data_IF_862338502545
#
_entry.id   IF_862338502545
#
_cell.length_a   1.000
_cell.length_b   1.000
_cell.length_c   1.000
_cell.angle_alpha   90.00
_cell.angle_beta   90.00
_cell.angle_gamma   90.00
#
_symmetry.space_group_name_H-M   'P 1'
#
loop_
_entity.id
_entity.type
_entity.pdbx_description
1 polymer ?
#
# COMPACT_ATOMS: atom_id res chain seq x y z
N UNK A 1 10.95 0.80 -3.33
CA UNK A 1 10.59 1.53 -3.79
C UNK A 1 9.92 0.17 -5.25
N UNK A 2 9.21 0.37 -5.18
CA UNK A 2 8.46 -0.99 -6.14
C UNK A 2 7.70 -0.79 -7.17
N UNK A 3 7.55 -1.51 -8.01
CA UNK A 3 6.68 -1.51 -9.63
C UNK A 3 5.54 -1.39 -9.13
N UNK A 4 4.86 -0.17 -10.26
CA UNK A 4 3.52 -0.11 -10.12
C UNK A 4 2.33 -1.35 -10.34
N UNK A 5 1.32 -1.11 -9.82
CA UNK A 5 0.79 -2.57 -9.52
C UNK A 5 0.19 -3.29 -10.95
N UNK A 6 0.08 -4.41 -11.33
CA UNK A 6 -0.31 -4.80 -12.32
C UNK A 6 -1.71 -4.42 -13.00
N UNK A 7 -2.58 -4.05 -11.88
CA UNK A 7 -3.98 -3.58 -12.53
C UNK A 7 -3.72 -2.25 -12.70
N UNK A 8 -2.64 -1.19 -12.57
CA UNK A 8 -2.40 0.02 -12.63
C UNK A 8 -1.31 0.76 -13.24
N UNK A 9 -1.55 0.51 -14.67
CA UNK A 9 -0.04 0.90 -15.78
C UNK A 9 0.71 1.73 -15.28
N UNK A 10 0.26 3.09 -14.59
CA UNK A 10 0.89 4.14 -14.09
C UNK A 10 0.30 4.48 -12.70
N UNK A 11 1.23 5.00 -11.97
CA UNK A 11 0.85 5.35 -10.38
C UNK A 11 -0.57 5.92 -10.17
N UNK A 12 -0.95 5.29 -9.03
CA UNK A 12 -2.24 6.26 -9.10
C UNK A 12 -2.73 7.47 -9.00
N UNK A 13 -1.26 7.92 -7.81
CA UNK A 13 -1.13 9.32 -7.54
C UNK A 13 -0.45 10.16 -7.71
N UNK A 14 1.00 9.36 -8.43
CA UNK A 14 1.96 10.12 -8.80
C UNK A 14 2.99 9.32 -10.29
N UNK A 15 3.38 9.53 -11.01
CA UNK A 15 3.90 8.72 -12.22
C UNK A 15 4.75 7.91 -11.60
N UNK A 16 5.18 7.05 -12.21
CA UNK A 16 6.22 5.84 -12.09
C UNK A 16 5.82 5.00 -10.79
N UNK A 17 6.86 4.56 -10.21
CA UNK A 17 6.86 3.55 -9.24
C UNK A 17 6.17 3.83 -7.69
N UNK A 18 5.78 3.09 -7.47
CA UNK A 18 5.22 2.88 -5.72
C UNK A 18 5.89 2.78 -4.23
N UNK A 19 5.34 4.21 -3.55
CA UNK A 19 5.77 3.07 -2.28
C UNK A 19 5.20 1.79 -1.76
N UNK A 20 6.40 1.27 -1.16
CA UNK A 20 5.79 -0.19 -0.57
C UNK A 20 4.72 0.03 0.89
N UNK A 21 3.44 -0.84 0.83
CA UNK A 21 2.93 -0.94 2.21
C UNK A 21 3.14 -1.18 3.57
N UNK A 22 2.53 -0.73 4.29
CA UNK A 22 3.31 -1.37 5.56
C UNK A 22 3.10 -2.51 6.21
N UNK A 23 2.01 -3.32 5.59
CA UNK A 23 2.48 -4.65 5.55
C UNK A 23 2.29 -5.06 4.03
N UNK A 24 3.07 -5.90 3.61
CA UNK A 24 3.13 -6.77 2.55
C UNK A 24 3.58 -7.96 2.44
N UNK A 25 2.75 -8.63 1.45
CA UNK A 25 2.85 -10.18 0.77
C UNK A 25 2.64 -10.35 -0.10
N UNK A 26 3.14 -11.17 -0.78
CA UNK A 26 3.04 -12.33 -2.13
C UNK A 26 3.27 -13.37 -1.87
N UNK A 27 2.52 -13.73 -2.97
CA UNK A 27 2.37 -15.88 -3.09
C UNK A 27 1.71 -16.22 -1.37
N UNK A 28 1.27 -15.80 -0.92
CA UNK A 28 0.40 -16.09 0.40
C UNK A 28 -0.78 -17.39 0.15
N UNK A 29 -0.91 -18.01 1.25
CA UNK A 29 -2.00 -18.76 1.22
C UNK A 29 -2.92 -18.59 2.66
N UNK A 30 -3.86 -18.67 3.06
CA UNK A 30 -4.47 -18.70 3.71
C UNK A 30 -3.87 -17.73 5.09
N UNK A 31 -4.04 -16.64 4.34
CA UNK A 31 -3.48 -15.12 5.28
C UNK A 31 -5.23 -15.08 6.49
N UNK A 32 -4.26 -15.56 7.96
CA UNK A 32 -5.17 -14.65 9.01
C UNK A 32 -4.66 -13.63 10.13
N UNK A 33 -5.09 -12.23 9.16
CA UNK A 33 -5.37 -11.20 10.41
C UNK A 33 -5.86 -11.39 11.61
N UNK A 34 -5.48 -11.27 12.80
CA UNK A 34 -5.97 -10.87 14.22
C UNK A 34 -5.25 -10.06 14.90
N UNK A 35 -6.39 -9.93 15.85
CA UNK A 35 -6.12 -8.67 16.99
C UNK A 35 -7.22 -8.83 18.03
N UNK A 36 -6.77 -9.17 19.80
CA UNK A 36 -7.59 -8.77 20.73
C UNK A 36 -8.00 -7.25 20.75
N UNK A 37 -9.16 -6.27 19.70
CA UNK A 37 -8.74 -4.96 20.06
C UNK A 37 -7.81 -4.54 19.42
N UNK A 38 -7.68 -5.47 17.93
CA UNK A 38 -6.08 -4.42 17.61
C UNK A 38 -6.52 -3.62 17.07
N UNK A 39 -5.32 -2.31 16.88
CA UNK A 39 -5.34 -1.04 15.70
C UNK A 39 -4.40 -1.08 15.30
N UNK A 40 -4.62 -1.19 13.38
CA UNK A 40 -3.26 -1.29 12.77
C UNK A 40 -3.29 0.31 12.23
N UNK A 41 -2.53 1.10 12.59
CA UNK A 41 -2.43 2.72 12.21
C UNK A 41 -1.28 3.13 11.96
N UNK A 42 -1.80 3.20 10.19
CA UNK A 42 -0.47 3.72 9.77
C UNK A 42 -0.39 4.97 9.41
N UNK A 43 -1.26 6.15 10.11
CA UNK A 43 -0.24 7.55 10.66
C UNK A 43 -0.29 8.12 8.89
N UNK A 44 -1.40 7.72 7.95
CA UNK A 44 -1.67 8.35 6.93
C UNK A 44 -1.68 10.07 7.03
N UNK A 45 -1.59 10.56 7.65
CA UNK A 45 -2.12 12.12 7.83
C UNK A 45 -0.56 13.31 6.85
N UNK A 46 0.43 12.50 6.96
CA UNK A 46 1.41 13.04 6.48
C UNK A 46 1.69 12.66 4.66
N UNK A 47 0.79 11.85 4.37
CA UNK A 47 0.62 11.69 2.88
C UNK A 47 -0.12 12.11 2.43
N UNK A 48 -1.35 12.27 3.23
CA UNK A 48 -2.57 13.66 2.71
C UNK A 48 -1.81 14.96 2.88
N UNK A 49 -1.01 15.53 3.64
CA UNK A 49 -0.45 17.04 3.64
C UNK A 49 0.41 16.93 2.13
N UNK A 50 1.04 15.83 2.10
CA UNK A 50 2.35 16.07 0.41
C UNK A 50 1.30 15.70 -0.82
N UNK A 51 0.51 14.87 -0.65
CA UNK A 51 -1.36 14.66 -1.87
C UNK A 51 -1.49 16.01 -2.12
N UNK A 52 -2.16 17.20 -1.38
CA UNK A 52 -2.27 18.18 -1.42
C UNK A 52 -1.55 19.09 -1.47
N UNK A 53 -0.47 19.54 -1.37
CA UNK A 53 1.04 20.03 -1.74
C UNK A 53 1.41 19.31 -2.90
N UNK A 54 0.84 18.75 -3.72
CA UNK A 54 1.44 18.26 -4.77
C UNK A 54 3.02 17.99 -4.87
N UNK A 55 3.59 17.23 -3.44
CA UNK A 55 4.58 17.22 -3.57
C UNK A 55 4.79 15.92 -3.38
N UNK A 56 4.23 14.59 -3.79
CA UNK A 56 4.31 13.33 -4.30
C UNK A 56 5.13 13.26 -5.33
N UNK A 57 6.12 12.05 -5.30
CA UNK A 57 6.83 12.07 -6.38
C UNK A 57 6.57 10.62 -7.07
N UNK A 58 5.76 9.58 -5.78
CA UNK A 58 5.29 8.72 -5.82
C UNK A 58 3.78 8.40 -5.23
N UNK A 59 3.25 7.18 -5.99
CA UNK A 59 2.16 7.02 -4.97
C UNK A 59 2.62 6.64 -3.92
N UNK A 60 0.93 7.22 -3.09
CA UNK A 60 1.55 6.93 -1.58
C UNK A 60 1.19 5.31 -1.14
N UNK A 61 1.75 4.90 -0.01
CA UNK A 61 1.31 3.40 0.26
C UNK A 61 0.40 2.80 0.53
N UNK A 62 -0.31 1.68 0.14
CA UNK A 62 -1.20 1.03 0.98
C UNK A 62 -1.34 0.46 2.39
N UNK A 63 -2.02 0.36 3.35
CA UNK A 63 -2.04 -0.27 4.47
C UNK A 63 -1.39 -1.33 4.45
N UNK A 64 -2.01 -2.05 3.39
CA UNK A 64 -1.91 -3.76 3.78
C UNK A 64 -2.25 -4.12 2.18
N UNK A 65 -1.25 -4.89 1.58
CA UNK A 65 -1.54 -5.02 -0.10
C UNK A 65 -1.12 -6.85 0.00
N UNK A 66 -2.01 -7.46 -0.33
CA UNK A 66 -1.42 -8.66 -0.45
C UNK A 66 -1.71 -9.45 -2.13
N UNK A 67 -0.54 -9.69 -2.72
CA UNK A 67 -0.54 -10.09 -4.00
C UNK A 67 -0.23 -11.37 -4.04
N UNK A 68 -0.78 -12.06 -5.66
CA UNK A 68 -0.60 -13.05 -6.13
C UNK A 68 -1.13 -14.11 -5.01
N UNK A 69 -2.12 -13.99 -4.16
CA UNK A 69 -2.40 -14.70 -2.78
C UNK A 69 -3.99 -15.23 -2.86
N UNK A 70 -4.20 -16.35 -2.44
CA UNK A 70 -5.23 -17.13 -2.51
C UNK A 70 -5.74 -17.18 -0.66
N UNK A 71 -7.16 -17.90 -1.29
CA UNK A 71 -7.67 -18.34 0.26
C UNK A 71 -7.03 -17.14 1.42
N UNK A 72 -7.41 -15.86 1.13
CA UNK A 72 -7.24 -14.68 2.18
C UNK A 72 -9.17 -14.67 2.95
#
# INVERSE_FOLDING_TARGET
>A
MIEPLPSYSQGRDADGGRSISLIFGTNLTNVIITGNNGTINGQGSLWCVKYHAGQLKYTQPYLIELMYSDGI
#
